data_IF_597125145593
#
_entry.id   IF_597125145593
#
_cell.length_a   1.000
_cell.length_b   1.000
_cell.length_c   1.000
_cell.angle_alpha   90.00
_cell.angle_beta   90.00
_cell.angle_gamma   90.00
#
_symmetry.space_group_name_H-M   'P 1'
#
loop_
_entity.id
_entity.type
_entity.pdbx_description
1 polymer ?
#
# COMPACT_ATOMS: atom_id res chain seq x y z
N UNK A 1 4.79 -8.43 -24.35
CA UNK A 1 4.75 -9.84 -23.05
C UNK A 1 4.16 -8.76 -22.30
N UNK A 2 3.14 -9.65 -21.62
CA UNK A 2 2.48 -8.75 -20.59
C UNK A 2 3.10 -8.52 -19.52
N UNK A 3 3.84 -9.37 -18.91
CA UNK A 3 5.08 -9.52 -17.91
C UNK A 3 5.84 -8.41 -17.38
N UNK A 4 6.38 -7.89 -18.68
CA UNK A 4 6.81 -6.54 -19.04
C UNK A 4 5.65 -5.44 -18.69
N UNK A 5 5.13 -5.18 -19.19
CA UNK A 5 4.10 -4.65 -18.70
C UNK A 5 3.83 -4.23 -17.24
N UNK A 6 3.77 -5.43 -16.61
CA UNK A 6 3.24 -5.68 -15.31
C UNK A 6 4.34 -4.95 -14.27
N UNK A 7 5.82 -5.28 -14.91
CA UNK A 7 7.19 -4.77 -14.14
C UNK A 7 7.44 -3.21 -14.30
N UNK A 8 6.89 -2.62 -15.30
CA UNK A 8 6.58 -1.07 -15.45
C UNK A 8 5.83 -0.51 -15.09
N UNK A 9 4.41 -1.54 -14.67
CA UNK A 9 3.73 -0.71 -13.99
C UNK A 9 3.93 -0.73 -13.06
N UNK A 10 3.93 -1.58 -11.87
CA UNK A 10 4.80 -2.07 -10.38
C UNK A 10 5.45 -1.25 -10.37
N UNK A 11 6.93 -0.73 -10.60
CA UNK A 11 8.04 0.11 -10.92
C UNK A 11 7.12 1.87 -10.61
N UNK A 12 6.32 1.93 -12.02
CA UNK A 12 5.97 3.60 -11.60
C UNK A 12 5.17 3.42 -10.93
N UNK A 13 4.03 2.87 -10.44
CA UNK A 13 3.47 2.94 -9.05
C UNK A 13 4.67 3.01 -7.53
N UNK A 14 5.88 1.79 -7.40
CA UNK A 14 6.76 1.79 -6.78
C UNK A 14 7.51 3.37 -6.46
N UNK A 15 7.85 4.26 -7.48
CA UNK A 15 8.29 5.50 -7.94
C UNK A 15 7.00 6.68 -7.13
N UNK A 16 6.01 6.63 -8.30
CA UNK A 16 4.79 7.74 -7.22
C UNK A 16 4.66 7.61 -5.82
N UNK A 17 4.40 6.38 -4.92
CA UNK A 17 4.71 5.81 -4.08
C UNK A 17 5.69 6.46 -3.16
N UNK A 18 6.60 6.21 -3.56
CA UNK A 18 7.93 6.97 -2.93
C UNK A 18 8.09 8.51 -3.33
N UNK A 19 8.04 8.87 -4.28
CA UNK A 19 7.60 10.50 -4.33
C UNK A 19 6.27 10.71 -3.10
N UNK A 20 5.21 10.75 -3.18
CA UNK A 20 4.77 10.58 -2.13
C UNK A 20 4.80 10.97 -0.69
N UNK A 21 5.48 9.97 -0.30
CA UNK A 21 5.79 9.57 0.83
C UNK A 21 6.92 10.25 1.37
N UNK A 22 8.04 10.65 0.00
CA UNK A 22 8.78 11.60 0.22
C UNK A 22 8.60 13.04 0.84
N UNK A 23 7.43 13.26 -0.13
CA UNK A 23 6.98 14.50 0.40
C UNK A 23 6.06 14.29 1.80
N UNK A 24 5.61 13.59 1.83
CA UNK A 24 5.18 13.52 3.34
C UNK A 24 5.91 12.86 4.49
N UNK A 25 6.76 12.86 4.24
CA UNK A 25 8.17 12.08 5.33
C UNK A 25 7.94 12.43 6.47
N UNK A 26 7.80 13.61 7.24
CA UNK A 26 6.93 13.37 8.88
C UNK A 26 5.97 12.79 9.09
N UNK A 27 4.83 12.36 8.60
CA UNK A 27 4.04 11.46 8.32
C UNK A 27 3.90 10.39 8.19
N UNK A 28 5.62 9.83 7.85
CA UNK A 28 6.16 8.11 7.75
C UNK A 28 6.94 7.65 8.76
N UNK A 29 6.52 6.72 9.64
CA UNK A 29 7.23 5.96 10.65
C UNK A 29 8.58 5.85 10.11
N UNK A 30 9.54 6.40 11.13
CA UNK A 30 10.93 6.68 10.70
C UNK A 30 12.35 5.72 10.48
N UNK A 31 11.26 4.65 11.45
CA UNK A 31 12.02 2.83 11.27
C UNK A 31 12.08 2.33 9.77
N UNK A 32 10.91 2.93 9.36
CA UNK A 32 10.38 1.61 8.16
C UNK A 32 11.53 2.38 7.01
N UNK A 33 12.26 1.79 5.98
CA UNK A 33 12.72 2.70 4.81
C UNK A 33 11.77 3.32 3.87
N UNK A 34 11.52 3.86 3.77
CA UNK A 34 10.30 4.74 2.57
C UNK A 34 9.82 3.43 1.63
N UNK A 35 11.39 3.16 0.95
CA UNK A 35 10.84 1.90 0.09
C UNK A 35 10.69 0.61 0.50
N UNK A 36 10.55 0.27 1.30
CA UNK A 36 10.11 -1.38 2.21
C UNK A 36 8.53 -0.83 2.34
N UNK A 37 8.34 0.21 3.40
CA UNK A 37 6.90 0.64 2.90
C UNK A 37 6.06 0.89 1.94
N UNK A 38 6.32 1.63 0.81
CA UNK A 38 5.69 1.55 -0.67
C UNK A 38 5.98 -0.06 -1.02
N UNK A 39 7.19 -0.56 -0.83
CA UNK A 39 6.78 -2.31 -1.56
C UNK A 39 5.44 -2.99 -0.70
N UNK A 40 5.85 -2.87 0.41
CA UNK A 40 4.92 -3.39 1.00
C UNK A 40 3.12 -2.96 0.87
N UNK A 41 2.85 -1.77 0.87
CA UNK A 41 1.41 -1.48 0.33
C UNK A 41 0.85 -1.65 -0.63
N UNK A 42 1.97 -1.70 -1.91
CA UNK A 42 1.68 -1.87 -3.08
C UNK A 42 1.02 -3.07 -2.98
N UNK A 43 1.82 -3.99 -2.56
CA UNK A 43 1.71 -5.69 -2.56
C UNK A 43 0.41 -5.94 -1.74
N UNK A 44 0.01 -5.15 -0.82
CA UNK A 44 -1.37 -5.49 0.47
C UNK A 44 -2.36 -5.35 -0.68
N UNK A 45 -2.27 -3.68 -1.37
CA UNK A 45 -3.37 -2.85 -1.61
C UNK A 45 -3.71 -4.08 -3.44
N UNK A 46 -2.61 -5.31 -3.80
CA UNK A 46 -2.75 -5.63 -5.07
C UNK A 46 -3.02 -6.58 -4.71
N UNK A 47 -2.75 -7.29 -3.69
CA UNK A 47 -2.99 -8.81 -3.34
C UNK A 47 -4.88 -8.60 -2.62
N UNK A 48 -5.07 -7.96 -1.92
CA UNK A 48 -6.33 -7.53 -1.53
C UNK A 48 -7.32 -7.71 -2.81
N UNK A 49 -7.49 -6.59 -3.49
CA UNK A 49 -8.07 -6.32 -4.76
C UNK A 49 -8.35 -7.56 -5.38
N UNK A 50 -6.98 -8.21 -5.98
CA UNK A 50 -7.12 -9.10 -6.55
C UNK A 50 -7.84 -10.58 -5.52
N UNK A 51 -7.84 -10.76 -4.58
CA UNK A 51 -8.70 -11.72 -3.63
C UNK A 51 -10.01 -11.31 -3.91
N UNK A 52 -10.30 -9.97 -3.70
CA UNK A 52 -11.94 -9.48 -3.54
C UNK A 52 -12.80 -9.96 -4.45
N UNK A 53 -11.85 -9.97 -5.85
CA UNK A 53 -12.48 -9.86 -7.10
C UNK A 53 -12.50 -11.49 -7.21
N UNK A 54 -11.61 -12.64 -6.69
CA UNK A 54 -11.55 -14.03 -7.38
C UNK A 54 -12.20 -14.86 -6.21
N UNK A 55 -12.54 -14.48 -4.89
CA UNK A 55 -12.76 -14.88 -3.62
C UNK A 55 -14.71 -14.22 -3.36
N UNK A 56 -14.81 -13.07 -3.89
CA UNK A 56 -15.96 -12.47 -3.71
C UNK A 56 -16.76 -12.46 -2.44
N UNK A 57 -16.15 -11.97 -1.38
CA UNK A 57 -16.63 -11.83 0.10
C UNK A 57 -17.80 -11.37 -0.09
N UNK A 58 -18.54 -11.67 1.19
CA UNK A 58 -19.76 -11.11 1.88
C UNK A 58 -19.71 -9.31 2.19
N UNK A 59 -18.90 -8.83 1.24
CA UNK A 59 -18.11 -7.36 1.95
C UNK A 59 -18.36 -6.88 0.55
N UNK A 60 -19.09 -5.32 1.13
CA UNK A 60 -19.77 -4.39 -0.39
C UNK A 60 -18.80 -3.73 -0.78
N UNK A 61 -18.50 -3.45 -1.80
CA UNK A 61 -17.13 -2.97 -2.73
C UNK A 61 -16.91 -1.77 -1.85
N UNK A 62 -17.70 -0.82 -1.43
CA UNK A 62 -17.50 0.15 -0.91
C UNK A 62 -17.01 0.05 0.25
N UNK A 63 -17.54 -0.37 1.33
CA UNK A 63 -16.97 -1.34 2.59
C UNK A 63 -15.52 -1.87 2.56
N UNK A 64 -15.08 -2.67 1.67
CA UNK A 64 -13.70 -3.08 1.54
C UNK A 64 -13.02 -2.25 1.05
N UNK A 65 -13.82 -1.09 0.09
CA UNK A 65 -12.03 0.23 -0.31
C UNK A 65 -11.72 0.80 0.95
N UNK A 66 -13.12 1.19 1.50
CA UNK A 66 -12.95 2.13 3.17
C UNK A 66 -12.01 1.23 4.13
N UNK A 67 -12.12 0.21 3.91
CA UNK A 67 -11.10 -0.90 5.13
C UNK A 67 -9.92 -0.72 4.42
N UNK A 68 -9.49 -0.86 3.20
CA UNK A 68 -7.74 -1.14 2.79
C UNK A 68 -7.60 0.45 2.95
N UNK A 69 -8.28 1.12 2.55
CA UNK A 69 -7.97 2.75 2.90
C UNK A 69 -7.30 2.66 4.21
N UNK A 70 -7.88 2.65 5.07
CA UNK A 70 -8.16 2.98 6.42
C UNK A 70 -6.58 1.75 7.40
N UNK A 71 -6.12 0.63 6.14
CA UNK A 71 -5.51 0.15 6.60
C UNK A 71 -3.92 0.86 6.24
N UNK A 72 -3.99 1.12 5.08
CA UNK A 72 -2.86 1.84 3.91
C UNK A 72 -2.62 2.82 4.83
N UNK A 73 -3.03 4.17 5.09
CA UNK A 73 -2.60 5.19 5.77
C UNK A 73 -2.70 4.86 7.29
N UNK A 74 -3.38 4.05 7.99
CA UNK A 74 -2.66 3.45 9.51
C UNK A 74 -1.24 2.46 8.91
N UNK A 75 -0.92 2.08 8.28
CA UNK A 75 0.43 1.47 7.94
C UNK A 75 1.70 2.64 7.94
N UNK A 76 1.21 4.00 6.96
CA UNK A 76 2.41 4.72 7.17
C UNK A 76 2.12 5.68 8.61
N UNK A 77 1.50 5.97 9.04
CA UNK A 77 1.41 6.55 10.22
C UNK A 77 2.57 6.34 10.93
N UNK A 78 3.46 7.06 11.62
CA UNK A 78 4.43 6.74 12.89
C UNK A 78 3.74 6.18 14.15
N UNK A 79 4.71 5.25 15.04
CA UNK A 79 4.24 4.73 15.53
C UNK A 79 4.07 5.72 16.95
N UNK A 80 2.84 5.94 17.59
CA UNK A 80 2.97 6.76 19.37
C UNK A 80 3.90 6.18 19.80
N UNK A 81 4.32 5.22 20.08
CA UNK A 81 5.24 4.27 20.70
C UNK A 81 5.87 2.84 20.00
N UNK A 82 6.50 3.18 20.27
CA UNK A 82 7.42 1.68 19.28
C UNK A 82 7.13 0.52 19.98
N UNK A 83 7.05 -0.50 19.06
CA UNK A 83 7.04 -1.78 20.06
C UNK A 83 7.99 -2.31 20.35
N UNK A 84 8.66 -2.98 21.85
CA UNK A 84 9.49 -3.36 22.20
C UNK A 84 9.90 -4.48 21.84
#
# INVERSE_FOLDING_TARGET
GAGSKLVAFEQRIGELTKAYLTINRRQVRPEAGIDTAAWMLVRMVEHLCVRYILDQPAIDRQQFIDEITVMALNYLRPWPTPPE
#
